data_IF_570952594601
#
_entry.id   IF_570952594601
#
_cell.length_a   1.000
_cell.length_b   1.000
_cell.length_c   1.000
_cell.angle_alpha   90.00
_cell.angle_beta   90.00
_cell.angle_gamma   90.00
#
_symmetry.space_group_name_H-M   'P 1'
#
loop_
_entity.id
_entity.type
_entity.pdbx_description
1 polymer ?
#
# COMPACT_ATOMS: atom_id res chain seq x y z
N UNK A 1 -14.04 5.86 12.35
CA UNK A 1 -12.99 6.23 11.20
C UNK A 1 -12.66 4.60 10.85
N UNK A 2 -12.36 4.03 9.60
CA UNK A 2 -12.14 2.72 9.17
C UNK A 2 -10.88 2.56 9.18
N UNK A 3 -10.14 1.27 9.48
CA UNK A 3 -8.78 1.24 8.97
C UNK A 3 -8.07 2.13 7.98
N UNK A 4 -9.08 1.56 6.61
CA UNK A 4 -9.06 2.17 5.30
C UNK A 4 -9.25 3.80 5.18
N UNK A 5 -10.14 4.53 5.66
CA UNK A 5 -10.04 5.80 6.06
C UNK A 5 -9.12 6.14 6.65
N UNK A 6 -8.50 5.93 7.80
CA UNK A 6 -7.62 6.48 7.99
C UNK A 6 -6.30 6.21 7.76
N UNK A 7 -5.77 5.12 6.87
CA UNK A 7 -5.01 5.14 5.99
C UNK A 7 -5.06 5.98 5.32
N UNK A 8 -5.92 6.29 4.38
CA UNK A 8 -6.18 7.35 3.05
C UNK A 8 -5.27 8.83 3.27
N UNK A 9 -6.19 8.82 4.42
CA UNK A 9 -6.04 10.14 5.54
C UNK A 9 -5.04 10.94 6.01
N UNK A 10 -3.98 9.88 6.32
CA UNK A 10 -3.17 10.30 6.90
C UNK A 10 -1.98 10.29 6.03
N UNK A 11 -1.63 9.74 4.90
CA UNK A 11 -1.40 9.52 3.37
C UNK A 11 -1.29 10.98 2.52
N UNK A 12 -2.63 11.55 2.48
CA UNK A 12 -2.88 12.45 1.77
C UNK A 12 -2.47 13.35 2.57
N UNK A 13 -2.93 13.62 3.91
CA UNK A 13 -2.45 14.81 4.60
C UNK A 13 -1.11 15.05 4.67
N UNK A 14 -0.52 13.60 4.92
CA UNK A 14 0.97 13.66 4.89
C UNK A 14 1.87 14.51 3.77
N UNK A 15 1.70 14.14 2.38
CA UNK A 15 1.92 14.16 1.27
C UNK A 15 1.63 16.13 0.93
N UNK A 16 0.26 15.86 1.60
CA UNK A 16 -0.18 17.29 0.66
C UNK A 16 0.79 18.64 1.97
N UNK A 17 1.23 18.35 3.27
CA UNK A 17 1.87 18.70 4.03
C UNK A 17 3.62 18.96 3.58
N UNK A 18 3.98 17.89 2.73
CA UNK A 18 5.18 17.43 2.53
C UNK A 18 5.63 18.79 1.10
N UNK A 19 4.71 18.37 0.19
CA UNK A 19 4.39 19.07 -0.89
C UNK A 19 4.09 20.72 -0.73
N UNK A 20 3.46 21.20 0.47
CA UNK A 20 3.63 22.46 0.85
C UNK A 20 4.59 23.21 1.21
N UNK A 21 4.94 22.42 1.98
CA UNK A 21 6.38 22.86 2.77
C UNK A 21 7.63 22.74 2.38
N UNK A 22 7.92 21.61 1.19
CA UNK A 22 9.41 21.30 0.24
C UNK A 22 9.16 21.12 -0.80
N UNK A 23 7.64 21.19 -1.71
CA UNK A 23 7.74 21.09 -3.08
C UNK A 23 8.14 19.37 -3.89
N UNK A 24 8.16 18.65 -2.54
CA UNK A 24 8.42 17.37 -3.05
C UNK A 24 7.79 16.59 -1.98
N UNK A 25 7.52 15.23 -2.26
CA UNK A 25 7.37 13.71 -1.01
C UNK A 25 7.61 12.93 -1.83
N UNK A 26 8.73 12.05 -0.64
CA UNK A 26 9.39 11.31 -1.20
C UNK A 26 7.91 10.10 -1.43
N UNK A 27 8.16 8.53 -1.38
CA UNK A 27 7.54 7.62 -1.42
C UNK A 27 6.56 7.29 0.30
N UNK A 28 5.49 7.31 0.42
CA UNK A 28 4.64 7.14 1.43
C UNK A 28 3.84 5.35 1.10
N UNK A 29 4.14 4.90 1.90
CA UNK A 29 2.89 3.89 1.76
C UNK A 29 2.79 3.06 3.35
N UNK A 30 1.54 3.01 3.71
CA UNK A 30 1.11 2.63 5.29
C UNK A 30 0.30 1.51 4.92
N UNK A 31 0.43 0.43 6.25
CA UNK A 31 -0.79 -0.75 6.29
C UNK A 31 -1.21 -0.49 7.71
N UNK A 32 -2.02 -0.53 8.35
CA UNK A 32 -2.48 -0.36 9.24
C UNK A 32 -3.92 -1.43 9.68
N UNK A 33 -3.83 -1.44 11.06
CA UNK A 33 -4.84 -2.57 11.53
C UNK A 33 -5.69 -2.06 13.15
N UNK A 34 -7.07 -1.95 13.07
CA UNK A 34 -7.66 -2.32 14.33
C UNK A 34 -7.74 -3.18 14.96
N UNK A 35 -7.80 -3.01 16.31
CA UNK A 35 -8.29 -4.25 17.83
C UNK A 35 -8.97 -5.16 17.07
N UNK A 36 -9.90 -5.15 16.05
CA UNK A 36 -10.79 -6.22 14.96
C UNK A 36 -10.25 -7.18 14.73
N UNK A 37 -9.05 -6.79 14.23
CA UNK A 37 -8.24 -7.05 12.51
C UNK A 37 -9.19 -6.64 11.38
N UNK A 38 -9.48 -5.86 11.59
CA UNK A 38 -9.97 -5.17 10.00
C UNK A 38 -8.47 -4.00 9.86
N UNK A 39 -8.34 -3.74 8.53
CA UNK A 39 -7.35 -3.14 8.18
C UNK A 39 -7.38 -2.38 6.81
N UNK A 40 -6.32 -1.43 6.82
CA UNK A 40 -6.02 -0.24 5.86
C UNK A 40 -4.63 -0.26 5.09
N UNK A 41 -5.11 0.35 4.00
CA UNK A 41 -3.26 0.32 3.40
C UNK A 41 -3.82 1.63 2.64
N UNK A 42 -2.59 2.20 2.57
CA UNK A 42 -2.82 3.77 1.11
C UNK A 42 -1.41 4.26 1.01
N UNK A 43 -1.25 4.49 -0.23
CA UNK A 43 -0.06 4.85 -0.58
C UNK A 43 -0.02 5.95 -1.65
N UNK A 44 1.51 6.75 -1.96
CA UNK A 44 1.23 7.58 -2.52
C UNK A 44 1.79 7.95 -4.15
N UNK A 45 2.46 6.34 -3.99
CA UNK A 45 3.61 5.34 -5.08
C UNK A 45 1.98 5.26 -6.45
N UNK A 46 2.74 4.54 -7.47
CA UNK A 46 1.79 3.84 -8.38
C UNK A 46 1.34 2.58 -7.98
N UNK A 47 2.16 2.20 -7.28
CA UNK A 47 1.72 0.29 -6.76
C UNK A 47 2.48 -0.12 -5.56
N UNK A 48 2.23 -0.10 -4.43
CA UNK A 48 2.73 -0.67 -3.59
C UNK A 48 1.60 -1.86 -3.11
N UNK A 49 2.94 -2.85 -2.99
CA UNK A 49 2.46 -4.58 -2.42
C UNK A 49 2.45 -4.41 -0.67
N UNK A 50 1.70 -5.60 -0.40
CA UNK A 50 1.94 -5.67 1.13
C UNK A 50 0.62 -7.14 1.39
N UNK A 51 1.46 -7.58 2.22
CA UNK A 51 0.81 -8.96 3.24
C UNK A 51 -0.16 -8.55 4.39
N UNK A 52 -0.90 -9.69 4.39
CA UNK A 52 -2.00 -9.56 5.70
C UNK A 52 -2.26 -11.02 6.00
N UNK A 53 -2.72 -11.34 7.04
CA UNK A 53 -2.94 -12.58 7.81
C UNK A 53 -3.87 -12.37 9.09
N UNK A 54 -4.89 -12.78 9.35
CA UNK A 54 -5.97 -12.45 10.38
C UNK A 54 -6.29 -13.96 10.73
N UNK A 55 -7.10 -13.53 11.63
CA UNK A 55 -8.48 -15.24 11.72
C UNK A 55 -9.10 -15.38 10.95
N UNK A 56 -9.30 -13.91 10.20
CA UNK A 56 -10.52 -14.27 9.55
C UNK A 56 -10.23 -14.02 7.54
N UNK A 57 -8.83 -13.41 7.31
CA UNK A 57 -8.19 -13.35 6.23
C UNK A 57 -7.07 -14.37 6.46
N UNK A 58 -6.98 -15.09 5.44
CA UNK A 58 -5.72 -16.09 5.01
C UNK A 58 -4.64 -15.44 4.84
N UNK A 59 -3.37 -15.73 4.90
CA UNK A 59 -2.15 -15.06 4.30
C UNK A 59 -2.38 -14.85 3.09
N UNK A 60 -2.30 -13.34 2.53
CA UNK A 60 -2.50 -12.93 1.74
C UNK A 60 -2.03 -11.82 0.96
N UNK A 61 -1.36 -11.94 -0.14
CA UNK A 61 -0.07 -10.73 -0.76
C UNK A 61 -1.40 -9.58 -1.77
N UNK A 62 -1.47 -8.65 -1.01
CA UNK A 62 -2.38 -7.19 -1.84
C UNK A 62 -1.73 -6.47 -2.47
N UNK A 63 -2.03 -6.15 -3.51
CA UNK A 63 -1.61 -4.68 -4.27
C UNK A 63 -2.44 -3.83 -4.42
N UNK A 64 -2.13 -2.78 -3.94
CA UNK A 64 -2.51 -1.08 -3.53
C UNK A 64 -2.26 -0.64 -4.48
N UNK A 65 -3.63 0.65 -4.96
CA UNK A 65 -3.16 1.12 -6.51
C UNK A 65 -3.64 2.58 -5.80
N UNK A 66 -3.24 3.83 -5.91
CA UNK A 66 -3.91 4.89 -5.82
C UNK A 66 -4.67 5.60 -6.91
N UNK A 67 -5.70 5.29 -6.55
CA UNK A 67 -6.54 6.38 -7.40
C UNK A 67 -7.14 7.30 -6.71
N UNK A 68 -6.99 8.66 -7.38
CA UNK A 68 -6.39 10.41 -6.88
C UNK A 68 -6.63 9.96 -5.11
N UNK A 69 -7.29 10.36 -4.54
CA UNK A 69 -7.06 10.88 -3.09
C UNK A 69 -7.48 9.10 -2.34
N UNK A 70 -7.51 8.21 -2.87
CA UNK A 70 -7.88 6.86 -2.16
C UNK A 70 -7.04 5.86 -2.75
N UNK A 71 -7.06 4.96 -2.19
CA UNK A 71 -6.18 3.55 -2.36
C UNK A 71 -6.89 2.62 -2.23
N UNK A 72 -7.00 1.87 -3.46
CA UNK A 72 -7.53 0.60 -3.38
C UNK A 72 -6.39 -0.11 -3.64
N UNK A 73 -7.41 -1.32 -3.01
CA UNK A 73 -6.15 -2.50 -2.76
C UNK A 73 -7.27 -4.22 -3.65
N UNK A 74 -6.11 -5.14 -3.97
CA UNK A 74 -6.91 -6.21 -4.16
C UNK A 74 -5.94 -7.69 -4.17
N UNK A 75 -6.71 -8.77 -3.87
CA UNK A 75 -5.63 -10.04 -3.96
C UNK A 75 -5.03 -10.18 -4.69
N UNK A 76 -3.55 -10.28 -4.75
CA UNK A 76 -3.11 -10.51 -6.06
C UNK A 76 -3.32 -12.53 -6.91
N UNK A 77 -2.94 -12.51 -7.74
CA UNK A 77 -2.52 -13.71 -8.18
C UNK A 77 -1.51 -14.14 -8.93
N UNK A 78 -1.77 -15.19 -9.14
CA UNK A 78 -0.24 -16.06 -9.42
C UNK A 78 0.64 -15.86 -10.37
N UNK A 79 -0.16 -14.91 -11.36
CA UNK A 79 0.78 -14.55 -12.63
C UNK A 79 1.70 -13.13 -11.88
N UNK A 80 0.62 -12.31 -10.99
CA UNK A 80 1.52 -11.74 -10.85
C UNK A 80 2.35 -11.92 -9.33
N UNK A 81 2.51 -13.00 -8.58
CA UNK A 81 3.37 -13.32 -7.61
C UNK A 81 4.15 -13.92 -8.82
N UNK A 82 4.46 -14.30 -10.18
CA UNK A 82 5.56 -14.98 -10.78
C UNK A 82 6.18 -13.81 -10.99
N UNK A 83 5.82 -12.90 -11.64
CA UNK A 83 6.24 -11.72 -11.95
C UNK A 83 7.18 -11.33 -11.06
N UNK A 84 6.76 -10.81 -9.67
CA UNK A 84 6.90 -10.28 -8.98
C UNK A 84 8.48 -11.21 -8.49
N UNK A 85 8.03 -12.77 -8.27
CA UNK A 85 9.20 -13.16 -7.96
C UNK A 85 10.39 -13.14 -8.86
N UNK A 86 9.92 -12.90 -10.52
CA UNK A 86 11.26 -12.94 -11.08
C UNK A 86 11.98 -11.67 -11.08
N UNK A 87 11.27 -10.23 -10.17
CA UNK A 87 11.72 -9.19 -10.81
C UNK A 87 12.71 -9.10 -9.53
N UNK A 88 12.26 -9.12 -8.70
CA UNK A 88 13.05 -9.61 -7.11
C UNK A 88 14.53 -10.61 -7.33
N UNK A 89 14.58 -11.32 -8.16
CA UNK A 89 15.66 -12.24 -8.46
C UNK A 89 16.59 -11.55 -9.48
N UNK A 90 16.13 -11.17 -10.40
CA UNK A 90 16.53 -10.56 -11.69
C UNK A 90 17.92 -9.57 -11.04
N UNK A 91 19.39 -10.14 -11.73
CA UNK A 91 20.25 -9.14 -11.50
C UNK A 91 20.05 -7.73 -11.46
N UNK A 92 21.11 -6.68 -10.46
CA UNK A 92 20.83 -5.32 -10.25
C UNK A 92 21.93 -5.01 -10.91
N UNK A 93 21.36 -4.23 -12.49
CA UNK A 93 21.92 -3.63 -13.25
C UNK A 93 22.83 -2.33 -12.84
N UNK A 94 23.91 -2.60 -13.36
CA UNK A 94 24.88 -1.27 -12.57
C UNK A 94 24.60 -0.37 -13.13
#
# INVERSE_FOLDING_TARGET
MSPQQAADSVVFELEDKLMSRFGRAGDLSVVCMNNKGEFGAATNIKTFSFVVATARQPLTVFRAERLREKTHYQAVDDEWMQAYAARIRAPIEE
#
